data_IF_244865334608
#
_entry.id   IF_244865334608
#
_cell.length_a   1.000
_cell.length_b   1.000
_cell.length_c   1.000
_cell.angle_alpha   90.00
_cell.angle_beta   90.00
_cell.angle_gamma   90.00
#
_symmetry.space_group_name_H-M   'P 1'
#
loop_
_entity.id
_entity.type
_entity.pdbx_description
1 polymer ?
#
# COMPACT_ATOMS: atom_id res chain seq x y z
N UNK A 1 -8.36 6.64 -2.62
CA UNK A 1 -8.25 7.72 -3.79
C UNK A 1 -8.06 9.21 -2.82
N UNK A 2 -8.58 10.00 -1.92
CA UNK A 2 -8.67 11.30 -1.49
C UNK A 2 -7.41 11.41 -1.01
N UNK A 3 -6.56 10.66 0.05
CA UNK A 3 -5.37 10.27 0.71
C UNK A 3 -4.24 10.65 0.08
N UNK A 4 -4.39 8.99 -0.97
CA UNK A 4 -3.45 9.36 -2.41
C UNK A 4 -3.32 11.02 -3.32
N UNK A 5 -4.48 11.03 -3.83
CA UNK A 5 -3.82 12.08 -4.48
C UNK A 5 -3.69 13.37 -3.53
N UNK A 6 -4.22 13.74 -2.75
CA UNK A 6 -4.17 14.73 -1.92
C UNK A 6 -2.49 14.37 -1.40
N UNK A 7 -1.86 13.37 -1.15
CA UNK A 7 -0.20 13.27 -0.86
C UNK A 7 0.58 13.07 -2.22
N UNK A 8 0.01 12.74 -3.23
CA UNK A 8 0.89 12.88 -4.43
C UNK A 8 1.20 14.41 -4.99
N UNK A 9 -0.10 14.85 -4.79
CA UNK A 9 -0.32 16.44 -5.33
C UNK A 9 0.53 17.40 -4.45
N UNK A 10 0.57 17.18 -3.25
CA UNK A 10 1.55 18.04 -2.66
C UNK A 10 2.31 17.70 -2.25
N UNK A 11 3.17 16.76 -2.16
CA UNK A 11 4.48 15.93 -2.56
C UNK A 11 5.15 16.54 -4.11
N UNK A 12 4.70 16.34 -5.27
CA UNK A 12 5.16 16.29 -6.47
C UNK A 12 4.78 17.83 -7.25
N UNK A 13 5.72 18.03 -8.05
CA UNK A 13 5.46 19.16 -9.08
C UNK A 13 5.60 18.92 -10.27
N UNK A 14 5.19 19.69 -11.56
CA UNK A 14 5.60 19.47 -12.73
C UNK A 14 6.82 19.42 -12.92
N UNK A 15 7.63 18.45 -13.89
CA UNK A 15 8.63 17.86 -14.05
C UNK A 15 9.36 16.91 -13.07
N UNK A 16 8.27 16.41 -11.72
CA UNK A 16 8.77 15.19 -11.28
C UNK A 16 8.29 13.86 -11.82
N UNK A 17 9.05 13.05 -11.27
CA UNK A 17 9.06 11.42 -11.50
C UNK A 17 8.63 10.47 -10.21
N UNK A 18 7.65 9.61 -10.52
CA UNK A 18 7.20 8.87 -9.57
C UNK A 18 8.07 7.32 -9.91
N UNK A 19 8.22 6.56 -9.30
CA UNK A 19 8.52 4.89 -9.67
C UNK A 19 7.40 4.56 -8.66
N UNK A 20 6.37 3.51 -9.53
CA UNK A 20 5.87 2.47 -8.79
C UNK A 20 5.85 1.19 -9.18
N UNK A 21 5.08 0.34 -8.25
CA UNK A 21 4.60 -1.57 -9.02
C UNK A 21 4.20 -1.50 -10.15
N UNK A 22 3.95 -2.30 -10.62
CA UNK A 22 3.83 -2.23 -12.07
C UNK A 22 2.26 -2.84 -11.97
N UNK A 23 2.19 -3.15 -10.46
CA UNK A 23 0.34 -3.55 -9.99
C UNK A 23 0.29 -2.78 -8.68
N UNK A 24 -0.73 -2.23 -9.03
CA UNK A 24 -1.22 -1.18 -7.91
C UNK A 24 -2.75 -1.01 -7.72
N UNK A 25 -3.68 -0.81 -6.83
CA UNK A 25 -5.02 -0.53 -7.52
C UNK A 25 -5.58 0.37 -8.26
N UNK A 26 -6.19 -0.27 -8.88
CA UNK A 26 -6.73 0.66 -10.38
C UNK A 26 -6.90 1.64 -10.16
N UNK A 27 -7.54 2.68 -9.58
CA UNK A 27 -7.26 3.74 -9.39
C UNK A 27 -6.75 4.87 -9.42
N UNK A 28 -5.21 4.04 -8.58
CA UNK A 28 -4.13 4.89 -8.35
C UNK A 28 -3.65 4.53 -9.64
N UNK A 29 -3.40 3.35 -10.75
CA UNK A 29 -2.97 3.13 -11.94
C UNK A 29 -3.72 4.49 -12.77
N UNK A 30 -4.44 4.46 -12.82
CA UNK A 30 -5.34 5.31 -13.79
C UNK A 30 -5.13 6.61 -12.97
N UNK A 31 -4.88 7.42 -12.21
CA UNK A 31 -4.33 8.42 -12.06
C UNK A 31 -2.26 8.59 -11.93
N UNK A 32 -1.95 7.75 -12.37
CA UNK A 32 -0.54 7.87 -12.99
C UNK A 32 -0.70 7.72 -14.24
N UNK A 33 -1.38 7.22 -15.24
CA UNK A 33 -1.37 6.88 -16.55
C UNK A 33 -2.14 8.38 -17.06
N UNK A 34 -3.09 8.71 -16.25
CA UNK A 34 -4.08 10.02 -17.19
C UNK A 34 -4.45 11.02 -16.87
N UNK A 35 -4.24 11.24 -15.31
CA UNK A 35 -3.88 12.58 -14.59
C UNK A 35 -3.01 13.55 -14.44
N UNK A 36 -1.91 12.51 -13.82
CA UNK A 36 -0.67 13.15 -13.85
C UNK A 36 0.49 13.36 -14.46
N UNK A 37 -0.31 13.16 -15.64
CA UNK A 37 0.97 13.45 -16.63
C UNK A 37 0.02 14.98 -17.22
N UNK A 38 -0.66 15.13 -16.71
CA UNK A 38 -1.66 16.68 -17.05
C UNK A 38 -1.17 17.80 -15.76
N UNK A 39 -0.67 17.47 -15.23
CA UNK A 39 0.31 18.14 -13.70
C UNK A 39 1.90 18.47 -14.56
N UNK A 40 2.32 17.30 -15.39
CA UNK A 40 3.77 17.43 -16.02
C UNK A 40 4.62 16.40 -14.85
N UNK A 41 3.80 15.38 -14.18
CA UNK A 41 4.44 14.18 -13.29
C UNK A 41 4.70 13.24 -14.51
N UNK A 42 5.77 12.56 -13.95
CA UNK A 42 5.87 10.74 -15.07
C UNK A 42 5.96 9.96 -13.99
N UNK A 43 5.35 8.95 -14.70
CA UNK A 43 5.64 7.56 -13.81
C UNK A 43 6.50 6.77 -14.20
N UNK A 44 7.23 5.72 -13.76
CA UNK A 44 7.94 4.37 -14.43
C UNK A 44 7.01 3.36 -13.52
N UNK A 45 7.04 2.32 -13.83
CA UNK A 45 6.19 1.11 -13.81
C UNK A 45 7.29 0.06 -14.01
N UNK A 46 7.72 -0.26 -12.74
CA UNK A 46 8.45 -1.87 -12.08
C UNK A 46 8.42 -2.93 -11.50
N UNK A 47 8.39 -4.06 -11.65
CA UNK A 47 8.15 -5.17 -10.61
C UNK A 47 9.09 -4.82 -9.64
N UNK A 48 8.46 -4.24 -8.52
CA UNK A 48 9.54 -3.97 -7.08
C UNK A 48 9.81 -5.23 -6.65
N UNK A 49 9.88 -6.28 -6.59
CA UNK A 49 10.21 -7.43 -6.41
C UNK A 49 11.22 -8.03 -6.66
N UNK A 50 11.66 -7.40 -8.33
CA UNK A 50 12.84 -7.12 -8.94
C UNK A 50 13.82 -5.96 -8.21
N UNK A 51 14.88 -6.35 -7.02
CA UNK A 51 15.32 -5.06 -6.49
C UNK A 51 16.45 -4.60 -7.93
N UNK A 52 17.07 -5.32 -8.95
CA UNK A 52 18.03 -4.79 -9.46
C UNK A 52 17.10 -4.34 -10.74
N UNK A 53 15.86 -4.66 -11.10
CA UNK A 53 14.89 -3.63 -11.63
C UNK A 53 14.76 -2.34 -11.05
N UNK A 54 14.58 -2.05 -9.91
CA UNK A 54 14.36 -1.10 -9.18
C UNK A 54 15.38 -0.11 -9.00
N UNK A 55 16.64 -0.79 -8.76
CA UNK A 55 17.85 0.31 -8.50
C UNK A 55 18.00 0.85 -9.89
N UNK A 56 17.90 0.21 -11.15
CA UNK A 56 18.33 0.67 -12.84
C UNK A 56 17.34 1.60 -12.88
N UNK A 57 15.89 1.76 -12.30
CA UNK A 57 14.99 2.57 -12.41
C UNK A 57 15.57 3.81 -11.85
N UNK A 58 15.52 3.67 -10.43
CA UNK A 58 16.44 4.69 -9.67
C UNK A 58 17.62 5.67 -9.96
N UNK A 59 18.25 4.89 -11.33
CA UNK A 59 19.44 5.72 -11.40
C UNK A 59 19.10 7.19 -12.28
N UNK A 60 17.31 7.09 -12.51
CA UNK A 60 16.78 8.54 -13.33
C UNK A 60 16.26 9.20 -12.01
N UNK A 61 16.75 9.97 -11.72
CA UNK A 61 16.18 11.45 -10.92
C UNK A 61 14.84 11.17 -10.48
N UNK A 62 14.07 10.64 -9.32
CA UNK A 62 13.52 9.92 -8.82
C UNK A 62 12.70 10.83 -7.69
N UNK A 63 11.91 11.40 -7.25
CA UNK A 63 10.83 12.13 -6.38
C UNK A 63 10.58 11.37 -5.19
N UNK A 64 9.69 9.99 -6.33
CA UNK A 64 9.13 9.13 -5.07
C UNK A 64 8.90 8.15 -5.59
N UNK A 65 8.66 7.32 -4.62
CA UNK A 65 8.49 5.47 -5.00
C UNK A 65 6.97 5.25 -4.56
N UNK A 66 6.14 5.12 -4.90
CA UNK A 66 4.53 4.42 -4.45
C UNK A 66 4.60 3.21 -4.40
N UNK A 67 4.14 2.18 -3.64
CA UNK A 67 4.05 1.33 -3.89
C UNK A 67 2.70 0.27 -2.81
N UNK A 68 2.51 -0.79 -2.43
CA UNK A 68 1.40 -1.53 -1.63
C UNK A 68 2.50 -2.78 -1.23
N UNK A 69 2.21 -3.09 -0.13
CA UNK A 69 3.87 -4.50 0.64
C UNK A 69 2.58 -5.25 -0.13
N UNK A 70 1.95 -5.48 -0.48
CA UNK A 70 0.84 -6.57 -0.94
C UNK A 70 -0.13 -5.92 -2.03
N UNK A 71 0.35 -6.41 -3.29
CA UNK A 71 -0.21 -5.39 -4.54
C UNK A 71 -1.84 -5.50 -4.56
N UNK A 72 -2.27 -4.89 -5.30
CA UNK A 72 -3.92 -4.69 -5.47
C UNK A 72 -4.00 -5.12 -7.40
N UNK A 73 -4.25 -5.65 -8.01
CA UNK A 73 -5.11 -7.14 -7.67
C UNK A 73 -4.27 -8.48 -7.49
N UNK A 74 -2.79 -7.90 -7.83
CA UNK A 74 -1.36 -9.03 -8.24
C UNK A 74 -0.82 -10.02 -7.21
N UNK A 75 -1.23 -9.79 -5.95
CA UNK A 75 -0.65 -10.13 -4.92
C UNK A 75 0.18 -10.45 -4.37
N UNK A 76 1.65 -9.67 -5.10
CA UNK A 76 2.66 -9.59 -5.52
C UNK A 76 3.32 -9.20 -3.88
N UNK A 77 4.15 -10.24 -3.20
CA UNK A 77 4.49 -9.61 -2.16
C UNK A 77 5.46 -8.88 -1.92
N UNK A 78 5.99 -7.50 -1.74
CA UNK A 78 7.42 -6.35 -2.14
C UNK A 78 7.88 -6.57 -0.53
N UNK A 79 9.04 -6.80 -0.87
CA UNK A 79 10.50 -6.28 -0.10
C UNK A 79 10.84 -5.37 0.20
N UNK A 80 9.41 -4.52 1.68
CA UNK A 80 9.28 -2.99 1.94
C UNK A 80 10.80 -2.57 2.38
N UNK A 81 11.56 -3.26 3.36
CA UNK A 81 12.68 -2.66 3.51
C UNK A 81 13.70 -2.61 2.60
N UNK A 82 13.92 -3.28 1.66
CA UNK A 82 15.16 -3.24 0.87
C UNK A 82 14.55 -2.11 -0.78
N UNK A 83 13.64 -1.85 -0.64
CA UNK A 83 12.95 -1.17 -1.76
C UNK A 83 12.98 0.32 -1.25
N UNK A 84 12.67 0.52 0.26
CA UNK A 84 13.33 1.89 0.46
C UNK A 84 14.57 2.13 0.98
N UNK A 85 15.30 1.20 1.00
CA UNK A 85 16.82 1.47 1.01
C UNK A 85 17.34 2.23 -0.49
N UNK A 86 17.06 1.44 -1.04
CA UNK A 86 17.42 1.90 -2.64
C UNK A 86 16.98 2.80 -2.92
N UNK A 87 15.38 3.34 -2.63
CA UNK A 87 14.88 4.73 -2.70
C UNK A 87 15.38 5.97 -2.10
N UNK A 88 15.86 5.43 -0.54
CA UNK A 88 16.46 6.90 -0.32
C UNK A 88 17.71 6.91 -0.26
N UNK A 89 18.59 5.81 -1.40
CA UNK A 89 19.80 5.69 -0.97
C UNK A 89 20.26 7.09 -3.25
N UNK A 90 18.87 6.44 -3.84
CA UNK A 90 18.34 7.83 -4.77
C UNK A 90 17.91 9.00 -4.65
N UNK A 91 17.58 9.37 -3.08
CA UNK A 91 17.13 10.79 -2.52
C UNK A 91 15.37 10.65 -2.65
N UNK A 92 14.66 9.49 -3.08
CA UNK A 92 13.26 9.94 -3.08
C UNK A 92 12.56 9.20 -1.49
N UNK A 93 11.36 9.92 -1.48
CA UNK A 93 10.19 9.41 -1.00
C UNK A 93 9.74 8.19 -1.22
N UNK A 94 9.22 7.79 -0.38
CA UNK A 94 8.81 6.28 0.07
C UNK A 94 7.40 6.53 0.47
N UNK A 95 6.45 6.32 0.26
CA UNK A 95 4.68 6.09 -0.02
C UNK A 95 4.11 4.98 -0.32
N UNK A 96 4.31 4.29 0.77
CA UNK A 96 3.70 2.86 1.03
C UNK A 96 2.10 2.83 1.36
N UNK A 97 1.06 2.31 0.28
CA UNK A 97 0.02 2.40 0.72
C UNK A 97 -0.39 0.55 1.31
N UNK A 98 -0.56 0.75 2.53
CA UNK A 98 -0.51 -0.53 3.46
C UNK A 98 -1.68 -0.91 4.04
N UNK A 99 -2.77 -0.65 3.22
CA UNK A 99 -4.16 -1.29 2.85
C UNK A 99 -4.72 -2.75 2.91
N UNK A 100 -4.09 -3.46 2.80
CA UNK A 100 -4.44 -5.26 2.71
C UNK A 100 -3.82 -5.72 3.88
N UNK A 101 -2.58 -5.23 4.28
CA UNK A 101 -1.64 -5.85 5.28
C UNK A 101 -2.71 -5.04 6.61
N UNK A 102 -3.07 -3.79 6.58
CA UNK A 102 -3.07 -2.84 7.60
C UNK A 102 -2.29 -2.82 8.98
N UNK A 103 -2.25 -1.74 9.91
CA UNK A 103 -0.99 -1.80 10.70
C UNK A 103 -1.12 -2.87 12.23
N UNK A 104 -1.75 -4.03 11.63
CA UNK A 104 -2.09 -5.00 12.70
C UNK A 104 -0.86 -6.24 12.03
N UNK A 105 -0.52 -6.81 10.83
CA UNK A 105 0.12 -7.49 10.28
C UNK A 105 1.34 -6.71 9.72
N UNK A 106 1.24 -5.53 9.68
CA UNK A 106 2.21 -4.53 8.64
C UNK A 106 2.69 -3.16 8.94
N UNK A 107 3.95 -2.85 9.31
CA UNK A 107 4.35 -1.42 9.94
C UNK A 107 5.26 -0.93 9.24
N UNK A 108 4.68 -0.46 8.12
CA UNK A 108 5.95 0.38 6.94
C UNK A 108 6.67 1.61 7.80
N UNK A 109 5.89 2.22 8.47
CA UNK A 109 6.99 3.55 8.90
C UNK A 109 8.42 2.58 10.10
N UNK A 110 7.85 1.43 10.62
CA UNK A 110 9.22 1.13 11.41
C UNK A 110 10.15 0.21 10.16
N UNK A 111 10.35 0.14 9.07
CA UNK A 111 11.02 -0.46 8.08
C UNK A 111 11.56 1.11 7.40
N UNK A 112 11.08 2.16 7.45
CA UNK A 112 11.37 3.24 6.66
C UNK A 112 10.69 3.73 5.93
N UNK A 113 9.57 3.03 5.50
CA UNK A 113 8.47 4.37 4.66
C UNK A 113 8.65 5.62 5.48
N UNK A 114 8.33 6.44 4.32
CA UNK A 114 8.20 7.84 5.21
C UNK A 114 6.82 8.26 4.69
N UNK A 115 5.73 8.03 4.17
CA UNK A 115 4.45 8.10 4.58
C UNK A 115 3.52 6.52 4.03
N UNK A 116 3.00 6.28 5.03
CA UNK A 116 1.60 5.14 5.65
C UNK A 116 0.38 5.99 4.68
N UNK A 117 -0.07 5.28 3.84
CA UNK A 117 -1.50 5.76 3.09
C UNK A 117 -2.32 3.99 3.61
N UNK A 118 -3.79 4.50 4.11
CA UNK A 118 -4.55 3.61 4.27
C UNK A 118 -5.40 3.65 3.89
N UNK A 119 -6.39 2.90 2.56
CA UNK A 119 -7.79 2.89 2.42
C UNK A 119 -8.75 2.50 3.67
N UNK A 120 -9.15 3.25 4.60
CA UNK A 120 -9.67 2.84 5.47
C UNK A 120 -11.32 2.39 5.39
N UNK A 121 -11.56 2.55 4.42
CA UNK A 121 -13.32 1.67 4.02
C UNK A 121 -13.37 0.27 4.01
N UNK A 122 -11.56 -0.25 4.02
CA UNK A 122 -11.75 -1.58 3.81
C UNK A 122 -11.58 -2.07 5.26
N UNK A 123 -10.28 -2.92 6.00
CA UNK A 123 -10.37 -3.61 6.96
C UNK A 123 -10.47 -3.17 8.28
N UNK A 124 -9.47 -1.09 8.39
CA UNK A 124 -9.92 -0.74 9.35
C UNK A 124 -11.43 -0.01 9.54
N UNK A 125 -12.05 0.09 8.80
CA UNK A 125 -13.68 -0.14 9.44
C UNK A 125 -13.85 -1.09 9.10
N UNK A 126 -14.11 -2.07 8.61
CA UNK A 126 -14.30 -3.66 8.54
C UNK A 126 -15.73 -3.77 8.64
N UNK A 127 -16.79 -2.91 8.51
CA UNK A 127 -18.23 -3.00 8.62
C UNK A 127 -18.83 -2.98 7.36
N UNK A 128 -18.31 -2.23 6.38
CA UNK A 128 -19.15 -1.94 4.95
C UNK A 128 -20.01 -0.75 5.05
N UNK A 129 -19.69 0.30 5.93
CA UNK A 129 -20.72 0.71 6.44
C UNK A 129 -20.01 2.48 6.09
N UNK A 130 -18.57 2.31 6.11
CA UNK A 130 -17.79 3.96 5.96
C UNK A 130 -16.40 4.11 5.09
N UNK A 131 -16.31 5.06 4.79
CA UNK A 131 -15.52 5.15 3.72
C UNK A 131 -14.83 6.57 3.96
N UNK A 132 -13.25 6.13 4.14
CA UNK A 132 -12.33 7.56 4.50
C UNK A 132 -11.01 6.88 3.97
N UNK A 133 -10.02 8.05 4.21
CA UNK A 133 -8.70 7.37 3.70
C UNK A 133 -7.84 8.22 4.83
N UNK A 134 -6.44 7.71 5.02
CA UNK A 134 -5.99 8.20 6.11
C UNK A 134 -4.38 8.08 5.58
N UNK A 135 -3.23 8.98 5.66
CA UNK A 135 -1.64 9.35 5.30
C UNK A 135 -1.36 9.56 6.76
N UNK A 136 -0.36 8.78 7.07
CA UNK A 136 0.65 8.62 8.55
C UNK A 136 1.78 9.44 8.26
N UNK A 137 2.82 9.73 8.65
CA UNK A 137 4.12 9.86 8.55
C UNK A 137 5.18 10.28 10.54
N UNK A 138 5.96 9.89 10.47
CA UNK A 138 6.77 10.26 11.72
C UNK A 138 7.48 11.75 11.44
N UNK A 139 7.52 12.09 10.26
CA UNK A 139 8.02 13.44 9.80
C UNK A 139 7.12 14.33 9.78
N UNK A 140 7.11 15.50 10.73
CA UNK A 140 6.26 16.24 10.99
C UNK A 140 6.09 17.61 9.67
N UNK A 141 7.55 18.00 9.22
CA UNK A 141 7.15 19.08 8.40
C UNK A 141 6.65 18.24 7.13
N UNK A 142 6.89 17.01 6.93
CA UNK A 142 6.46 16.36 5.56
C UNK A 142 4.70 16.65 6.03
N UNK A 143 4.07 15.13 7.37
CA UNK A 143 2.92 15.90 7.75
C UNK A 143 2.12 17.15 7.51
N UNK A 144 2.51 18.22 7.83
CA UNK A 144 2.16 19.51 8.02
C UNK A 144 2.35 20.02 5.83
N UNK A 145 2.93 19.37 5.32
CA UNK A 145 2.73 19.61 3.89
C UNK A 145 1.32 19.03 3.37
N UNK A 146 1.41 17.39 3.90
CA UNK A 146 -0.26 16.95 3.43
C UNK A 146 -1.37 17.50 4.00
N UNK A 147 -0.95 17.88 5.43
CA UNK A 147 -2.64 18.55 5.73
C UNK A 147 -2.95 19.88 5.00
N UNK A 148 -1.48 20.90 4.88
CA UNK A 148 -1.99 21.79 4.03
C UNK A 148 -2.54 21.48 2.48
N UNK A 149 -2.39 20.62 2.03
CA UNK A 149 -3.00 20.10 0.77
C UNK A 149 -4.51 19.67 0.85
N UNK A 150 -4.59 18.48 2.44
CA UNK A 150 -5.82 18.34 2.32
C UNK A 150 -6.89 19.50 2.52
N UNK A 151 -6.56 20.90 2.89
CA UNK A 151 -7.08 21.69 3.09
C UNK A 151 -7.52 22.32 2.51
N UNK A 152 -6.61 22.70 1.35
CA UNK A 152 -6.90 23.17 -0.24
C UNK A 152 -7.59 22.62 -0.86
N UNK A 153 -7.34 20.94 -1.25
CA UNK A 153 -7.65 20.19 -2.28
C UNK A 153 -9.29 19.87 -1.47
N UNK A 154 -9.87 20.14 0.18
CA UNK A 154 -11.02 19.84 0.22
C UNK A 154 -11.43 18.53 0.51
N UNK A 155 -10.78 17.38 0.36
CA UNK A 155 -10.68 15.89 0.56
C UNK A 155 -10.70 15.39 1.77
N UNK A 156 -11.93 16.15 2.66
CA UNK A 156 -11.71 16.35 4.50
C UNK A 156 -12.88 14.65 4.51
N UNK A 157 -12.64 14.31 5.84
CA UNK A 157 -13.73 13.04 6.08
C UNK A 157 -14.72 13.92 7.06
N UNK A 158 -16.21 13.02 6.53
CA UNK A 158 -17.36 13.13 7.30
C UNK A 158 -16.90 12.63 9.00
N UNK A 159 -17.39 13.27 10.22
CA UNK A 159 -17.55 13.38 11.19
C UNK A 159 -17.74 11.57 12.02
N UNK A 160 -19.36 11.74 11.41
CA UNK A 160 -19.95 10.61 11.24
C UNK A 160 -18.91 9.44 10.86
N UNK A 161 -18.23 9.70 9.83
CA UNK A 161 -17.64 8.28 9.11
C UNK A 161 -15.97 7.92 9.91
N UNK A 162 -15.39 8.87 10.53
CA UNK A 162 -14.80 9.01 11.33
C UNK A 162 -15.12 8.38 12.42
N UNK A 163 -15.92 8.73 13.34
CA UNK A 163 -16.60 8.19 14.75
C UNK A 163 -16.74 6.30 13.82
N UNK A 164 -17.51 5.40 12.68
CA UNK A 164 -17.67 4.45 12.38
C UNK A 164 -16.49 3.62 11.91
N UNK A 165 -15.58 4.46 11.77
CA UNK A 165 -14.20 3.78 11.03
C UNK A 165 -13.83 3.30 12.72
N UNK A 166 -13.56 4.81 13.57
CA UNK A 166 -12.99 4.47 15.21
C UNK A 166 -13.49 3.25 15.77
N UNK A 167 -14.61 3.30 15.46
CA UNK A 167 -15.80 2.20 15.87
C UNK A 167 -15.25 0.50 15.89
N UNK A 168 -15.16 0.56 14.07
CA UNK A 168 -14.45 -0.70 13.76
C UNK A 168 -13.31 -1.07 13.93
N UNK A 169 -12.10 0.06 14.20
CA UNK A 169 -10.64 -0.06 14.46
C UNK A 169 -10.65 -0.85 15.85
N UNK A 170 -11.28 -0.63 16.58
CA UNK A 170 -11.53 -1.03 18.74
C UNK A 170 -11.82 -2.43 18.09
N UNK A 171 -12.26 -3.04 17.19
CA UNK A 171 -12.26 -4.75 16.79
C UNK A 171 -11.17 -5.32 16.25
N UNK A 172 -10.23 -4.64 15.69
CA UNK A 172 -9.81 -5.11 14.37
C UNK A 172 -8.78 -6.01 14.84
N UNK A 173 -7.96 -6.31 16.00
CA UNK A 173 -7.11 -7.11 16.41
C UNK A 173 -8.05 -8.58 16.97
N UNK A 174 -9.37 -8.93 17.18
CA UNK A 174 -10.01 -9.88 17.19
C UNK A 174 -10.75 -10.20 15.28
N UNK A 175 -10.72 -9.30 14.76
CA UNK A 175 -11.14 -9.52 13.36
C UNK A 175 -9.77 -9.98 12.30
N UNK A 176 -8.92 -9.67 12.36
CA UNK A 176 -7.29 -9.56 11.42
C UNK A 176 -6.83 -11.14 11.78
N UNK A 177 -7.09 -11.87 12.75
CA UNK A 177 -6.20 -13.15 13.01
C UNK A 177 -7.54 -14.30 12.57
N UNK A 178 -9.11 -13.68 12.78
CA UNK A 178 -9.82 -14.48 12.19
C UNK A 178 -9.87 -14.82 10.56
N UNK A 179 -9.96 -13.14 9.57
CA UNK A 179 -9.34 -13.10 8.62
C UNK A 179 -8.13 -13.94 7.70
N UNK A 180 -6.98 -13.73 8.29
CA UNK A 180 -5.85 -14.70 8.41
C UNK A 180 -6.17 -16.53 8.32
N UNK A 181 -6.39 -16.42 9.60
CA UNK A 181 -7.04 -18.43 9.97
C UNK A 181 -7.78 -18.83 8.38
N UNK A 182 -8.86 -18.07 8.40
CA UNK A 182 -9.99 -18.26 7.33
C UNK A 182 -9.24 -18.57 6.07
N UNK A 183 -8.66 -17.46 5.48
CA UNK A 183 -7.93 -17.00 4.52
C UNK A 183 -7.24 -18.00 3.83
N UNK A 184 -5.94 -18.50 5.45
CA UNK A 184 -4.90 -20.08 4.73
C UNK A 184 -5.90 -21.05 4.53
N UNK A 185 -6.93 -21.68 5.11
CA UNK A 185 -7.73 -22.78 5.71
C UNK A 185 -8.40 -22.54 3.82
N UNK A 186 -8.84 -21.11 3.28
CA UNK A 186 -9.64 -21.27 1.93
C UNK A 186 -8.12 -21.77 0.69
N UNK A 187 -7.38 -21.13 1.45
CA UNK A 187 -6.01 -21.22 0.38
C UNK A 187 -5.47 -22.60 0.03
N UNK A 188 -5.72 -23.00 1.24
CA UNK A 188 -4.76 -24.25 1.79
C UNK A 188 -6.30 -25.50 0.89
N UNK A 189 -7.26 -25.43 0.56
CA UNK A 189 -8.31 -26.10 0.28
C UNK A 189 -8.29 -25.67 -1.42
N UNK A 190 -8.53 -24.54 -1.77
CA UNK A 190 -8.15 -24.41 -3.32
C UNK A 190 -7.33 -24.76 -3.61
N UNK A 191 -6.07 -24.63 -3.16
CA UNK A 191 -4.54 -24.90 -3.86
C UNK A 191 -4.43 -26.72 -4.12
N UNK A 192 -5.55 -27.15 -3.42
CA UNK A 192 -5.49 -28.92 -3.35
C UNK A 192 -6.47 -29.09 -4.86
N UNK A 193 -7.20 -28.23 -4.92
CA UNK A 193 -8.57 -28.40 -5.36
C UNK A 193 -8.76 -28.45 -7.39
N UNK A 194 -8.67 -29.39 -7.83
CA UNK A 194 -8.56 -30.13 -9.21
C UNK A 194 -9.14 -28.86 -10.33
N UNK A 195 -9.82 -28.30 -9.75
CA UNK A 195 -10.70 -27.28 -10.79
C UNK A 195 -9.97 -25.96 -10.44
N UNK A 196 -8.86 -25.46 -9.31
CA UNK A 196 -8.38 -24.63 -9.65
C UNK A 196 -7.15 -24.52 -10.27
N UNK A 197 -6.36 -23.60 -10.89
CA UNK A 197 -5.71 -23.63 -11.97
C UNK A 197 -4.14 -22.54 -11.25
N UNK A 198 -4.34 -22.22 -10.57
CA UNK A 198 -3.18 -20.85 -9.27
C UNK A 198 -3.83 -20.62 -8.41
N UNK A 199 -3.13 -20.43 -6.80
CA UNK A 199 -3.30 -19.94 -6.05
C UNK A 199 -2.48 -18.80 -5.42
N UNK A 200 -2.94 -17.38 -5.17
CA UNK A 200 -1.47 -16.43 -4.76
C UNK A 200 -2.04 -16.64 -3.55
N UNK A 201 -1.26 -16.68 -2.41
CA UNK A 201 -1.81 -16.33 -1.23
C UNK A 201 -0.23 -16.66 -0.46
N UNK A 202 0.24 -15.44 -0.08
CA UNK A 202 1.20 -15.48 1.15
C UNK A 202 1.74 -16.28 2.08
N UNK A 203 0.77 -17.28 2.39
CA UNK A 203 0.72 -18.05 3.87
C UNK A 203 0.99 -19.21 2.90
N UNK A 204 0.34 -19.90 1.43
CA UNK A 204 1.13 -21.15 1.46
C UNK A 204 2.53 -20.89 1.29
N UNK A 205 3.20 -22.30 0.96
CA UNK A 205 4.97 -22.50 1.18
C UNK A 205 5.54 -22.29 -0.21
N UNK A 206 4.75 -22.15 -1.15
CA UNK A 206 4.87 -22.53 -2.85
C UNK A 206 4.76 -20.76 -3.42
N UNK A 207 3.89 -19.83 -2.90
CA UNK A 207 3.63 -19.09 -3.46
C UNK A 207 5.11 -18.30 -3.19
N UNK A 208 5.34 -17.13 -4.62
CA UNK A 208 6.76 -16.05 -4.51
C UNK A 208 6.73 -15.00 -3.71
N UNK A 209 5.32 -14.93 -2.96
CA UNK A 209 5.90 -14.07 -1.77
C UNK A 209 5.98 -14.69 -0.38
N UNK A 210 5.87 -16.30 -0.31
CA UNK A 210 5.78 -16.55 1.01
C UNK A 210 7.03 -16.60 1.99
N UNK A 211 8.41 -16.35 1.08
CA UNK A 211 9.92 -16.17 2.18
C UNK A 211 10.02 -14.34 3.01
N UNK A 212 9.27 -13.73 2.04
CA UNK A 212 9.55 -12.52 2.41
C UNK A 212 8.28 -12.46 3.35
N UNK A 213 6.89 -13.05 3.20
CA UNK A 213 5.86 -13.07 3.83
C UNK A 213 6.36 -13.18 5.26
N UNK A 214 7.29 -14.65 5.69
CA UNK A 214 7.67 -15.25 7.03
C UNK A 214 8.51 -14.50 7.16
N UNK A 215 9.27 -13.28 7.09
CA UNK A 215 10.36 -12.90 7.71
C UNK A 215 9.81 -11.64 7.69
N UNK A 216 8.18 -10.39 6.99
CA UNK A 216 7.52 -9.51 7.60
C UNK A 216 6.47 -9.51 8.29
N UNK A 217 5.78 -10.59 8.10
CA UNK A 217 4.88 -10.78 8.60
C UNK A 217 4.58 -12.03 9.59
N UNK A 218 5.27 -11.18 11.18
CA UNK A 218 4.50 -11.93 12.18
C UNK A 218 3.23 -12.44 12.61
N UNK A 219 2.31 -11.15 12.19
CA UNK A 219 1.06 -11.80 12.68
C UNK A 219 -0.12 -12.32 11.91
N UNK A 220 0.08 -12.90 10.68
CA UNK A 220 -0.30 -13.47 9.47
C UNK A 220 -0.24 -13.17 8.48
N UNK A 221 -0.91 -14.13 7.88
CA UNK A 221 -0.45 -13.57 5.93
C UNK A 221 -1.34 -12.87 5.54
N UNK A 222 -2.61 -11.79 6.26
CA UNK A 222 -3.76 -11.32 5.74
C UNK A 222 -5.15 -11.84 5.29
N UNK A 223 -6.02 -11.61 4.88
CA UNK A 223 -7.49 -11.67 4.56
C UNK A 223 -7.44 -12.07 2.97
N UNK A 224 -6.19 -11.34 2.12
CA UNK A 224 -6.77 -11.30 0.49
C UNK A 224 -6.19 -12.44 0.08
N UNK A 225 -6.60 -13.26 -1.01
CA UNK A 225 -6.71 -14.57 -1.89
C UNK A 225 -6.82 -14.31 -3.22
N UNK A 226 -6.01 -14.59 -4.39
CA UNK A 226 -6.21 -14.81 -5.64
C UNK A 226 -6.38 -16.05 -6.26
#
# INVERSE_FOLDING_TARGET
MAAITQTLLTLLESGDRVLCHRSVYDWTDTFFREEAPRFGITTAQVDLRDLTAVDKALQTPTKLVYFEPLSNPGLDLIDVPAVVELAHDAGAVVVVDNTFLTPYLFKPLRVGADVVIHTATKYLSGHGDAMGGIAISNDQALMDRIRRGRNIYGGVISPFNAFLIMRGIGSLHVRMPAHCANALQVAEFLHDHPQVADVRYPGLPDDHGHGVATRLLQAGYGGMLG
#
